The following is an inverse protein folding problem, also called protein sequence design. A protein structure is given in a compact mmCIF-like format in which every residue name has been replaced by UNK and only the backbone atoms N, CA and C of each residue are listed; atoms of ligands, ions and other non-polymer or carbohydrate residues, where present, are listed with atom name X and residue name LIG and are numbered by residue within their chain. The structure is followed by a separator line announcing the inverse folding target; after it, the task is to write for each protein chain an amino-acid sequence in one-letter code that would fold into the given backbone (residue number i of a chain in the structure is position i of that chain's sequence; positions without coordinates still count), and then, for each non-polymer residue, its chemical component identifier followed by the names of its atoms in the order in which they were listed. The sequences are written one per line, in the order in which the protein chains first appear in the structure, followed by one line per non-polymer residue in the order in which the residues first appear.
data_IF_683591743529
#
_entry.id   IF_683591743529
#
_cell.length_a   1.000
_cell.length_b   1.000
_cell.length_c   1.000
_cell.angle_alpha   90.00
_cell.angle_beta   90.00
_cell.angle_gamma   90.00
#
_symmetry.space_group_name_H-M   'P 1'
#
loop_
_entity.id
_entity.type
_entity.pdbx_description
1 polymer ?
#
# COMPACT_ATOMS: atom_id res chain seq x y z
N UNK A 1 -36.63 54.38 53.09
CA UNK A 1 -35.65 53.84 52.58
C UNK A 1 -35.49 52.99 51.49
N UNK A 2 -35.27 53.36 50.36
CA UNK A 2 -35.39 52.65 48.74
C UNK A 2 -35.39 50.94 49.31
N UNK A 3 -36.44 50.11 48.05
CA UNK A 3 -35.99 48.90 47.64
C UNK A 3 -35.15 49.33 46.26
N UNK A 4 -34.23 48.20 45.95
CA UNK A 4 -33.62 48.19 45.27
C UNK A 4 -33.36 46.58 44.59
N UNK A 5 -34.13 45.50 43.59
CA UNK A 5 -34.08 44.90 43.22
C UNK A 5 -32.47 44.29 42.15
N UNK A 6 -31.77 43.08 43.03
CA UNK A 6 -30.82 43.26 41.96
C UNK A 6 -31.43 41.45 41.28
N UNK A 7 -30.96 41.24 39.98
CA UNK A 7 -31.45 40.03 38.88
C UNK A 7 -30.38 38.90 39.30
N UNK A 8 -31.20 37.86 39.39
CA UNK A 8 -30.56 36.85 39.65
C UNK A 8 -29.94 36.14 38.19
N UNK A 9 -29.17 36.90 37.27
CA UNK A 9 -28.58 36.65 35.77
C UNK A 9 -27.06 36.59 36.43
N UNK A 10 -26.38 36.44 37.45
CA UNK A 10 -25.09 35.86 37.77
C UNK A 10 -25.06 34.48 38.47
N UNK A 11 -25.54 33.70 37.92
CA UNK A 11 -25.17 32.12 38.49
C UNK A 11 -24.46 31.20 37.06
N UNK A 12 -23.11 31.58 36.73
CA UNK A 12 -22.71 30.96 35.51
C UNK A 12 -23.67 29.57 35.71
N UNK A 13 -24.19 29.41 34.77
CA UNK A 13 -24.78 27.99 33.88
C UNK A 13 -23.55 28.13 33.37
N UNK A 14 -22.95 27.21 33.42
CA UNK A 14 -21.20 26.38 32.68
C UNK A 14 -21.00 25.44 33.32
N UNK A 15 -20.97 23.96 33.12
CA UNK A 15 -21.31 23.69 32.01
C UNK A 15 -21.41 22.13 32.23
N UNK A 16 -22.56 21.82 31.96
CA UNK A 16 -23.62 20.32 32.17
C UNK A 16 -24.53 19.94 30.86
N UNK A 17 -23.89 20.47 30.21
CA UNK A 17 -24.24 20.05 28.63
C UNK A 17 -23.19 19.43 27.80
N UNK A 18 -23.70 17.92 28.12
CA UNK A 18 -23.02 16.75 27.39
C UNK A 18 -22.66 16.79 26.22
N UNK A 19 -21.16 17.28 26.35
CA UNK A 19 -19.82 17.35 25.03
C UNK A 19 -19.86 15.12 24.90
N UNK A 20 -21.23 14.93 24.25
CA UNK A 20 -21.07 13.95 23.36
C UNK A 20 -19.78 14.14 22.33
N UNK A 21 -19.59 13.71 22.53
CA UNK A 21 -18.17 12.96 21.87
C UNK A 21 -19.37 12.43 20.64
N UNK A 22 -19.56 12.86 19.36
CA UNK A 22 -20.24 12.65 18.45
C UNK A 22 -18.84 11.62 17.65
N UNK A 23 -17.91 10.62 17.87
CA UNK A 23 -17.01 9.97 17.24
C UNK A 23 -17.81 9.67 15.78
N UNK A 24 -17.76 11.02 14.63
CA UNK A 24 -18.21 11.03 13.54
C UNK A 24 -17.62 9.79 13.05
N UNK A 25 -18.27 8.61 12.67
CA UNK A 25 -18.08 7.17 11.90
C UNK A 25 -17.80 7.80 10.53
N UNK A 26 -16.98 7.63 10.12
CA UNK A 26 -16.34 7.91 8.11
C UNK A 26 -18.09 6.76 7.71
N UNK A 27 -18.23 7.66 6.50
CA UNK A 27 -18.94 7.08 5.78
C UNK A 27 -18.76 5.60 4.89
N UNK A 28 -19.08 4.52 5.25
CA UNK A 28 -18.79 3.13 3.98
C UNK A 28 -19.23 3.37 3.14
N UNK A 29 -18.10 2.97 2.10
CA UNK A 29 -18.44 2.99 0.50
C UNK A 29 -17.57 1.68 0.32
N UNK A 30 -18.38 1.00 -1.02
CA UNK A 30 -17.57 -0.07 -1.71
C UNK A 30 -17.80 0.18 -2.77
N UNK A 31 -16.93 0.00 -3.41
CA UNK A 31 -16.45 -0.11 -5.16
C UNK A 31 -16.26 -1.10 -5.70
N UNK A 32 -17.11 -2.04 -6.55
CA UNK A 32 -16.78 -2.85 -7.39
C UNK A 32 -16.11 -3.04 -8.98
N UNK A 33 -15.21 -3.48 -8.83
CA UNK A 33 -14.10 -3.51 -10.67
C UNK A 33 -14.28 -4.69 -10.82
N UNK A 34 -15.42 -5.13 -11.49
CA UNK A 34 -15.85 -6.74 -11.97
C UNK A 34 -15.18 -7.56 -10.82
N UNK A 35 -13.83 -8.54 -11.11
CA UNK A 35 -14.35 -10.10 -9.91
C UNK A 35 -13.46 -9.16 -8.28
N UNK A 36 -13.10 -7.19 -8.52
CA UNK A 36 -12.72 -7.08 -7.37
C UNK A 36 -14.02 -6.11 -6.49
N UNK A 37 -13.59 -6.05 -5.15
CA UNK A 37 -14.31 -5.40 -4.27
C UNK A 37 -13.54 -4.93 -3.36
N UNK A 38 -13.60 -3.75 -3.40
CA UNK A 38 -12.86 -2.26 -2.60
C UNK A 38 -13.59 -1.75 -1.36
N UNK A 39 -13.38 -2.04 -0.10
CA UNK A 39 -14.54 -1.38 1.04
C UNK A 39 -13.85 -0.84 1.91
N UNK A 40 -14.22 0.59 1.84
CA UNK A 40 -13.45 1.17 3.10
C UNK A 40 -14.32 2.30 3.63
N UNK A 41 -13.91 3.10 4.37
CA UNK A 41 -14.35 4.18 5.29
C UNK A 41 -13.48 5.34 5.33
N UNK A 42 -14.59 6.31 4.40
CA UNK A 42 -14.08 7.80 4.01
C UNK A 42 -14.75 9.09 4.41
N UNK A 43 -13.66 9.76 5.25
CA UNK A 43 -14.59 11.63 5.77
C UNK A 43 -14.74 12.34 4.51
N UNK A 44 -14.43 11.96 3.02
CA UNK A 44 -14.73 12.52 1.69
C UNK A 44 -13.74 13.72 1.64
N UNK A 45 -12.22 13.94 2.23
CA UNK A 45 -11.64 14.82 2.21
C UNK A 45 -10.40 14.75 2.11
N UNK A 46 -10.53 14.18 0.40
CA UNK A 46 -9.00 13.83 0.53
C UNK A 46 -8.37 15.09 -0.61
N UNK A 47 -8.51 16.11 0.78
CA UNK A 47 -7.25 17.74 -0.32
C UNK A 47 -5.84 17.11 -0.19
N UNK A 48 -5.78 16.69 -1.15
CA UNK A 48 -3.95 16.85 -1.50
C UNK A 48 -3.97 18.18 -1.91
N UNK A 49 -3.13 19.23 -1.16
CA UNK A 49 -2.40 20.48 -1.54
C UNK A 49 -1.91 20.15 -3.25
N UNK A 50 -2.78 20.74 -4.15
CA UNK A 50 -1.91 20.64 -5.39
C UNK A 50 -0.42 21.30 -5.21
N UNK A 51 0.23 20.62 -4.72
CA UNK A 51 1.91 21.29 -4.33
C UNK A 51 3.24 20.72 -5.25
N UNK A 52 2.99 20.42 -6.45
CA UNK A 52 3.67 19.54 -7.15
C UNK A 52 3.87 20.20 -8.57
N UNK A 53 4.05 21.45 -8.54
CA UNK A 53 5.03 22.69 -9.72
C UNK A 53 5.71 22.68 -9.90
N UNK A 54 6.92 21.21 -10.09
CA UNK A 54 8.33 20.76 -10.30
C UNK A 54 8.44 21.00 -11.69
N UNK A 55 9.94 21.94 -11.63
CA UNK A 55 10.28 21.80 -13.29
C UNK A 55 11.45 20.49 -13.63
N UNK A 56 11.26 19.56 -12.72
CA UNK A 56 11.88 18.22 -12.73
C UNK A 56 11.18 17.07 -12.28
N UNK A 57 10.56 16.29 -12.76
CA UNK A 57 9.53 15.51 -12.82
C UNK A 57 10.50 13.99 -12.52
N UNK A 58 11.63 13.83 -13.95
CA UNK A 58 12.59 12.94 -14.13
C UNK A 58 13.25 11.97 -12.51
N UNK A 59 13.81 13.63 -12.29
CA UNK A 59 14.42 13.63 -11.05
C UNK A 59 13.79 13.14 -9.76
N UNK A 60 12.54 13.31 -9.51
CA UNK A 60 11.74 13.23 -8.72
C UNK A 60 11.25 11.64 -9.03
N UNK A 61 10.44 11.11 -10.01
CA UNK A 61 10.78 9.98 -10.22
C UNK A 61 11.63 8.71 -10.13
N UNK A 62 12.98 9.13 -10.34
CA UNK A 62 14.27 8.21 -10.18
C UNK A 62 14.23 7.93 -8.80
N UNK A 63 14.47 9.45 -7.98
CA UNK A 63 14.56 9.94 -6.57
C UNK A 63 13.26 8.67 -5.92
N UNK A 64 12.15 8.08 -6.21
CA UNK A 64 10.87 7.65 -6.07
C UNK A 64 11.32 6.08 -5.91
N UNK A 65 11.94 5.64 -7.24
CA UNK A 65 12.32 4.37 -7.31
C UNK A 65 13.32 3.85 -6.85
N UNK A 66 14.55 4.84 -6.70
CA UNK A 66 15.75 4.73 -5.77
C UNK A 66 15.14 3.99 -4.32
N UNK A 67 14.30 5.15 -3.83
CA UNK A 67 13.99 5.39 -2.43
C UNK A 67 13.14 3.69 -2.00
N UNK A 68 12.40 3.41 -2.99
CA UNK A 68 11.25 2.31 -2.99
C UNK A 68 12.59 0.91 -2.83
N UNK A 69 13.84 1.14 -3.88
CA UNK A 69 14.68 -0.14 -3.89
C UNK A 69 15.40 0.26 -2.57
N UNK A 70 15.93 0.99 -2.15
CA UNK A 70 16.36 1.09 -0.89
C UNK A 70 15.74 0.52 0.54
N UNK A 71 14.49 0.76 0.26
CA UNK A 71 13.52 0.08 1.34
C UNK A 71 13.21 -1.53 0.98
N UNK A 72 13.24 -1.67 -0.07
CA UNK A 72 13.35 -3.39 -0.30
C UNK A 72 15.00 -3.80 -0.28
N UNK A 73 15.97 -3.01 -0.58
CA UNK A 73 16.90 -3.68 0.06
C UNK A 73 18.06 -4.63 -1.06
N UNK A 74 17.18 -3.85 -2.15
CA UNK A 74 17.96 -4.43 -3.25
C UNK A 74 17.47 -3.30 -4.62
N UNK A 75 18.82 -2.65 -4.79
CA UNK A 75 19.71 -1.85 -5.77
C UNK A 75 19.26 -2.15 -7.32
N UNK A 76 18.17 -1.65 -8.06
CA UNK A 76 17.95 -2.11 -9.40
C UNK A 76 19.04 -1.48 -10.71
N UNK A 77 19.79 -1.70 -11.39
CA UNK A 77 20.97 -0.55 -12.24
C UNK A 77 19.98 0.18 -12.85
N UNK A 78 20.92 1.10 -12.95
CA UNK A 78 20.76 2.47 -13.00
C UNK A 78 19.79 2.49 -14.47
N UNK A 79 20.41 1.79 -15.72
CA UNK A 79 19.40 1.68 -16.78
C UNK A 79 18.38 1.08 -16.94
N UNK A 80 18.19 -0.10 -15.98
CA UNK A 80 16.60 -0.39 -15.81
C UNK A 80 15.49 1.13 -14.90
N UNK A 81 15.92 1.69 -14.36
CA UNK A 81 15.44 2.56 -13.82
C UNK A 81 15.13 3.54 -14.76
N UNK A 82 16.17 4.18 -15.48
CA UNK A 82 15.67 5.10 -16.28
C UNK A 82 14.93 4.66 -17.88
N UNK A 83 15.08 3.36 -18.07
CA UNK A 83 14.46 2.17 -19.37
C UNK A 83 13.08 2.68 -18.33
N UNK A 84 12.25 2.23 -17.00
CA UNK A 84 11.24 2.40 -17.21
C UNK A 84 10.58 4.00 -16.80
N UNK A 85 11.38 4.74 -16.45
CA UNK A 85 11.20 6.08 -16.48
C UNK A 85 11.20 6.85 -17.86
N UNK A 86 11.59 6.69 -18.67
CA UNK A 86 11.52 6.68 -19.91
C UNK A 86 10.09 6.23 -20.77
N UNK A 87 9.93 4.74 -20.84
CA UNK A 87 8.47 3.80 -20.66
C UNK A 87 7.05 4.83 -20.20
N UNK A 88 7.34 5.51 -19.24
CA UNK A 88 6.13 6.08 -17.86
C UNK A 88 5.92 7.73 -18.88
N UNK A 89 7.09 8.27 -19.28
CA UNK A 89 6.66 9.31 -19.94
C UNK A 89 6.46 9.21 -21.63
N UNK A 90 6.78 7.74 -22.20
CA UNK A 90 6.22 8.30 -23.72
C UNK A 90 4.63 7.88 -23.36
N UNK A 91 4.12 7.22 -22.51
CA UNK A 91 2.79 7.29 -22.47
C UNK A 91 2.22 8.45 -22.19
N UNK A 92 2.60 9.64 -21.47
CA UNK A 92 1.99 10.91 -21.54
C UNK A 92 2.18 11.50 -22.48
N UNK A 93 3.23 11.34 -23.19
CA UNK A 93 3.56 11.91 -24.81
C UNK A 93 2.52 11.69 -25.67
N UNK A 94 2.11 10.29 -25.75
CA UNK A 94 1.28 9.60 -26.74
C UNK A 94 -0.43 9.86 -25.77
N UNK A 95 -0.63 10.19 -24.77
CA UNK A 95 -1.66 10.43 -24.31
C UNK A 95 -2.17 11.92 -25.12
N UNK A 96 -1.05 12.67 -24.80
CA UNK A 96 -1.14 13.80 -25.14
C UNK A 96 -1.48 14.33 -26.85
N UNK A 97 -1.30 13.25 -27.42
CA UNK A 97 -0.86 13.25 -29.01
C UNK A 97 -2.71 12.55 -29.17
N UNK A 98 -3.18 12.27 -28.64
CA UNK A 98 -3.89 11.09 -28.90
C UNK A 98 -5.54 11.51 -28.14
N UNK A 99 -5.33 12.58 -27.32
CA UNK A 99 -6.57 12.78 -26.56
C UNK A 99 -7.53 11.83 -25.39
N UNK A 100 -7.03 10.68 -25.55
CA UNK A 100 -7.07 10.26 -24.10
C UNK A 100 -5.75 9.41 -23.04
N UNK A 101 -5.98 9.14 -22.00
CA UNK A 101 -5.59 9.04 -21.08
C UNK A 101 -4.84 7.59 -21.09
N UNK A 102 -3.82 7.02 -21.70
CA UNK A 102 -2.80 6.05 -21.21
C UNK A 102 -2.13 5.47 -20.51
N UNK A 103 -3.02 4.36 -19.82
CA UNK A 103 -2.37 4.00 -18.37
C UNK A 103 -1.02 2.52 -18.78
N UNK A 104 -0.32 2.47 -17.47
CA UNK A 104 0.52 1.85 -18.31
C UNK A 104 0.28 0.21 -17.89
N UNK A 105 0.68 -0.34 -18.87
CA UNK A 105 0.93 -1.98 -18.83
C UNK A 105 1.69 -2.40 -17.84
N UNK A 106 1.29 -3.66 -17.16
CA UNK A 106 1.78 -3.94 -16.02
C UNK A 106 3.21 -4.78 -16.46
N UNK A 107 3.28 -5.06 -17.49
CA UNK A 107 4.18 -6.25 -17.97
C UNK A 107 5.51 -5.41 -18.44
N UNK A 108 5.12 -4.20 -19.24
CA UNK A 108 5.67 -3.56 -20.07
C UNK A 108 6.83 -2.69 -19.00
N UNK A 109 6.00 -2.18 -17.99
CA UNK A 109 6.61 -2.07 -17.25
C UNK A 109 7.75 -2.33 -15.90
N UNK A 110 6.92 -3.88 -16.10
CA UNK A 110 7.98 -4.50 -15.27
C UNK A 110 8.78 -5.03 -15.60
N UNK A 111 8.90 -5.18 -16.86
CA UNK A 111 9.71 -5.87 -17.72
C UNK A 111 11.14 -4.33 -17.94
N UNK A 112 10.81 -3.45 -17.95
CA UNK A 112 11.47 -2.11 -17.71
C UNK A 112 12.56 -1.79 -16.30
N UNK A 113 11.61 -2.45 -15.32
CA UNK A 113 12.49 -2.13 -14.05
C UNK A 113 13.28 -3.43 -14.13
N UNK A 114 12.78 -5.02 -14.31
CA UNK A 114 13.40 -5.76 -13.60
C UNK A 114 13.81 -6.92 -14.84
N UNK A 115 13.52 -7.09 -16.09
CA UNK A 115 13.72 -7.27 -17.41
C UNK A 115 13.89 -8.86 -17.16
N UNK A 116 12.48 -9.61 -16.34
CA UNK A 116 12.19 -10.34 -16.19
C UNK A 116 10.86 -11.04 -16.49
N UNK A 117 10.56 -11.86 -16.35
CA UNK A 117 9.14 -12.74 -16.54
C UNK A 117 8.16 -11.76 -15.26
N UNK A 118 7.09 -11.54 -15.93
CA UNK A 118 5.89 -10.67 -14.93
C UNK A 118 5.73 -11.59 -14.10
N UNK A 119 4.62 -12.23 -13.88
CA UNK A 119 3.75 -13.12 -13.45
C UNK A 119 4.46 -14.32 -12.96
N UNK A 120 4.36 -14.40 -11.74
CA UNK A 120 4.96 -15.85 -10.91
C UNK A 120 4.30 -16.55 -11.60
N UNK A 121 5.03 -17.93 -11.60
CA UNK A 121 4.63 -19.41 -12.00
C UNK A 121 4.75 -20.65 -10.41
N UNK A 122 5.03 -20.20 -9.48
CA UNK A 122 5.06 -20.69 -8.50
C UNK A 122 4.33 -20.00 -6.93
N UNK A 123 4.24 -20.39 -5.90
CA UNK A 123 3.13 -19.52 -4.54
C UNK A 123 4.58 -18.64 -4.04
N UNK A 124 4.38 -17.81 -3.49
CA UNK A 124 4.82 -17.02 -2.75
C UNK A 124 4.91 -16.18 -1.33
N UNK A 125 5.65 -16.03 -0.82
CA UNK A 125 5.28 -15.13 0.65
C UNK A 125 5.79 -13.37 0.81
N UNK A 126 4.97 -13.21 1.05
CA UNK A 126 5.33 -11.79 2.03
C UNK A 126 6.06 -12.05 3.41
N UNK A 127 7.42 -10.93 2.85
CA UNK A 127 8.37 -11.15 3.65
C UNK A 127 8.37 -10.38 4.93
N UNK A 128 8.42 -10.40 5.94
CA UNK A 128 8.76 -9.09 7.40
C UNK A 128 10.41 -9.23 6.97
N UNK A 129 10.40 -7.96 7.25
CA UNK A 129 12.22 -7.01 6.95
C UNK A 129 12.55 -6.93 7.91
N UNK A 130 13.20 -8.13 8.58
CA UNK A 130 14.45 -8.82 9.66
C UNK A 130 15.38 -9.47 9.32
N UNK A 131 16.37 -8.71 8.96
CA UNK A 131 17.71 -8.81 8.47
C UNK A 131 18.10 -9.67 9.73
N UNK A 132 18.07 -10.80 9.06
CA UNK A 132 19.37 -11.96 9.60
C UNK A 132 18.88 -13.07 9.03
N UNK A 133 19.24 -13.82 8.10
CA UNK A 133 19.21 -15.63 7.90
C UNK A 133 18.08 -16.25 8.60
N UNK A 134 16.97 -15.92 8.83
CA UNK A 134 15.51 -16.80 9.31
C UNK A 134 14.52 -16.28 8.07
N UNK A 135 13.63 -17.03 7.60
CA UNK A 135 12.80 -17.12 6.58
C UNK A 135 11.22 -16.65 7.66
N UNK A 136 10.74 -15.58 7.33
CA UNK A 136 9.32 -15.38 7.93
C UNK A 136 8.51 -15.06 6.67
N UNK A 137 7.34 -15.48 6.80
CA UNK A 137 5.97 -15.06 5.93
C UNK A 137 4.97 -14.41 7.15
N UNK A 138 4.91 -12.98 6.60
CA UNK A 138 4.02 -12.57 7.25
C UNK A 138 2.52 -12.13 6.53
N UNK A 139 2.87 -13.12 5.11
CA UNK A 139 1.15 -13.24 4.66
C UNK A 139 1.64 -14.43 3.40
N UNK A 140 0.95 -15.09 2.57
CA UNK A 140 1.10 -15.74 1.21
C UNK A 140 0.17 -15.13 0.24
N UNK A 141 0.87 -14.63 -0.69
CA UNK A 141 0.21 -14.21 -2.40
C UNK A 141 -0.99 -15.06 -2.96
N UNK A 142 -1.10 -14.81 -3.66
CA UNK A 142 -2.72 -15.30 -3.94
C UNK A 142 -1.63 -17.13 -4.93
N UNK A 143 -2.77 -18.08 -5.03
CA UNK A 143 -2.20 -19.29 -5.92
C UNK A 143 -2.10 -18.72 -7.53
N UNK A 144 -0.62 -18.98 -7.97
CA UNK A 144 -0.44 -18.26 -9.29
C UNK A 144 -1.29 -18.34 -10.47
N UNK A 145 -1.74 -19.78 -10.27
CA UNK A 145 -3.05 -20.42 -11.44
C UNK A 145 -4.06 -19.06 -11.26
N UNK A 146 -4.29 -18.98 -9.97
CA UNK A 146 -5.57 -17.53 -9.76
C UNK A 146 -4.69 -16.23 -10.32
N UNK A 147 -4.01 -15.87 -10.70
CA UNK A 147 -3.45 -14.73 -10.75
C UNK A 147 -3.95 -14.67 -12.48
N UNK A 148 -4.66 -13.91 -12.95
CA UNK A 148 -5.07 -13.29 -14.34
C UNK A 148 -4.98 -11.85 -14.63
N UNK A 149 -3.34 -12.05 -15.90
CA UNK A 149 -2.86 -11.22 -15.63
C UNK A 149 -3.67 -9.72 -16.42
N UNK A 150 -5.13 -10.15 -17.00
CA UNK A 150 -6.29 -8.78 -17.81
C UNK A 150 -7.07 -8.00 -16.06
N UNK A 151 -7.20 -9.02 -15.34
CA UNK A 151 -7.82 -8.38 -14.05
C UNK A 151 -6.87 -7.83 -13.17
N UNK A 152 -5.69 -8.14 -13.41
CA UNK A 152 -4.63 -7.08 -12.86
C UNK A 152 -4.62 -5.49 -13.30
N UNK A 153 -4.98 -6.14 -14.76
CA UNK A 153 -4.67 -4.67 -15.74
C UNK A 153 -5.80 -3.58 -15.52
N UNK A 154 -7.11 -4.25 -15.43
CA UNK A 154 -8.12 -3.76 -15.16
C UNK A 154 -8.25 -2.72 -13.91
N UNK A 155 -7.37 -3.43 -13.07
CA UNK A 155 -7.44 -2.62 -11.74
C UNK A 155 -6.57 -1.27 -11.77
N UNK A 156 -5.64 -1.53 -12.49
CA UNK A 156 -4.98 -0.01 -12.61
C UNK A 156 -5.58 0.51 -13.70
N UNK A 157 -6.34 0.42 -14.73
CA UNK A 157 -6.78 1.23 -15.73
C UNK A 157 -8.62 1.85 -14.61
N UNK A 158 -8.80 0.89 -14.09
CA UNK A 158 -9.76 1.87 -13.14
C UNK A 158 -9.14 2.63 -12.27
N UNK A 159 -7.99 2.43 -11.38
CA UNK A 159 -7.41 3.17 -10.86
C UNK A 159 -6.98 4.66 -11.17
N UNK A 160 -6.62 5.10 -12.32
CA UNK A 160 -6.44 5.69 -13.20
C UNK A 160 -7.58 6.50 -14.10
N UNK A 161 -8.52 5.80 -14.57
CA UNK A 161 -9.87 6.59 -14.67
C UNK A 161 -10.59 7.61 -13.19
N UNK A 162 -10.62 6.51 -12.33
CA UNK A 162 -11.07 7.34 -11.26
C UNK A 162 -10.97 8.57 -11.03
N UNK A 163 -11.59 9.57 -11.23
CA UNK A 163 -11.92 10.85 -10.68
C UNK A 163 -12.81 11.70 -9.75
N UNK A 164 -12.94 10.95 -8.60
CA UNK A 164 -14.05 11.27 -6.98
C UNK A 164 -13.04 11.90 -6.20
N UNK A 165 -13.87 12.25 -5.53
CA UNK A 165 -13.11 13.48 -4.50
C UNK A 165 -12.50 12.12 -3.12
N UNK A 166 -12.15 11.08 -3.04
CA UNK A 166 -11.67 10.04 -2.44
C UNK A 166 -10.71 9.18 -3.35
N UNK A 167 -10.46 9.70 -4.53
CA UNK A 167 -9.45 9.41 -5.38
C UNK A 167 -8.20 8.52 -4.65
N UNK A 168 -7.39 9.23 -3.59
CA UNK A 168 -6.22 9.19 -2.99
C UNK A 168 -6.21 8.02 -2.07
N UNK A 169 -7.69 8.17 -1.45
CA UNK A 169 -7.84 6.36 -0.68
C UNK A 169 -8.27 5.39 -1.68
N UNK A 170 -8.90 5.76 -2.41
CA UNK A 170 -8.64 4.89 -3.63
C UNK A 170 -7.74 4.18 -3.99
N UNK A 171 -6.74 4.55 -4.84
CA UNK A 171 -5.29 4.43 -5.38
C UNK A 171 -4.59 3.43 -3.91
N UNK A 172 -4.98 4.52 -2.57
CA UNK A 172 -3.70 3.55 -1.33
C UNK A 172 -4.48 2.56 -1.56
N UNK A 173 -5.84 2.16 -1.62
CA UNK A 173 -6.89 0.92 -1.58
C UNK A 173 -6.23 -0.06 -2.72
N UNK A 174 -6.10 0.19 -4.09
CA UNK A 174 -5.74 -0.50 -4.96
C UNK A 174 -3.91 -0.61 -4.99
N UNK A 175 -3.13 0.01 -4.00
CA UNK A 175 -1.98 -0.30 -3.41
C UNK A 175 -2.11 -1.68 -2.54
N UNK A 176 -2.72 -1.37 -1.66
CA UNK A 176 -2.97 -3.02 -0.42
C UNK A 176 -3.59 -4.16 -1.18
N UNK A 177 -4.53 -3.60 -2.22
CA UNK A 177 -4.81 -5.05 -2.83
C UNK A 177 -4.21 -5.39 -3.38
N UNK A 178 -2.98 -4.66 -4.72
CA UNK A 178 -2.19 -5.17 -5.29
C UNK A 178 -1.10 -5.96 -4.49
N UNK A 179 -1.05 -5.60 -3.25
CA UNK A 179 0.36 -6.42 -2.35
C UNK A 179 -0.13 -7.32 -1.65
N UNK A 180 -1.43 -7.59 -1.56
CA UNK A 180 -2.19 -8.88 -0.70
C UNK A 180 -2.28 -9.50 -2.06
N UNK A 181 -2.41 -9.02 -3.24
CA UNK A 181 -2.14 -10.47 -4.50
C UNK A 181 -0.84 -10.91 -4.74
N UNK A 182 -0.10 -10.34 -4.29
CA UNK A 182 1.28 -10.37 -4.90
C UNK A 182 1.66 -11.02 -6.19
N UNK A 183 1.49 -10.13 -7.33
CA UNK A 183 1.27 -11.22 -8.60
C UNK A 183 2.87 -11.86 -8.86
N UNK A 184 4.14 -10.85 -8.63
CA UNK A 184 5.49 -11.24 -9.24
C UNK A 184 6.20 -11.92 -8.22
N UNK A 185 7.41 -12.46 -8.51
CA UNK A 185 8.59 -13.58 -7.85
C UNK A 185 8.94 -12.16 -7.35
N UNK A 186 9.40 -11.24 -7.38
CA UNK A 186 10.34 -9.67 -6.67
C UNK A 186 9.18 -8.72 -7.16
N UNK A 187 9.31 -8.10 -6.41
CA UNK A 187 8.90 -6.26 -6.47
C UNK A 187 7.71 -6.29 -6.59
N UNK A 188 6.88 -6.87 -5.98
CA UNK A 188 5.69 -6.19 -5.80
C UNK A 188 5.29 -4.76 -4.98
N UNK A 189 5.96 -4.77 -3.95
CA UNK A 189 5.71 -3.20 -2.74
C UNK A 189 6.18 -2.13 -3.98
N UNK A 190 7.23 -2.79 -4.92
CA UNK A 190 7.93 -1.49 -6.19
C UNK A 190 7.06 -1.10 -6.95
N UNK A 191 6.06 -2.19 -7.56
CA UNK A 191 4.96 -1.94 -8.67
C UNK A 191 3.92 -1.48 -8.32
N UNK A 192 3.51 -2.23 -7.11
CA UNK A 192 2.51 -1.10 -6.49
C UNK A 192 2.19 -0.01 -5.87
N UNK A 193 3.42 0.49 -5.37
CA UNK A 193 3.96 2.23 -5.40
C UNK A 193 4.00 2.70 -6.51
N UNK A 194 4.44 2.48 -7.40
CA UNK A 194 5.18 2.82 -8.66
C UNK A 194 3.59 3.10 -9.88
N UNK A 195 2.85 1.70 -10.03
CA UNK A 195 1.49 2.06 -10.25
C UNK A 195 0.07 2.80 -9.64
N UNK A 196 0.09 3.04 -8.52
CA UNK A 196 -0.59 3.57 -7.98
C UNK A 196 -0.28 4.60 -6.89
N UNK A 197 0.71 5.22 -6.23
CA UNK A 197 0.87 6.00 -5.75
C UNK A 197 2.12 7.31 -6.01
N UNK A 198 3.44 6.77 -7.02
CA UNK A 198 4.37 7.25 -6.81
C UNK A 198 4.39 7.98 -8.36
N UNK A 199 3.98 7.14 -9.48
CA UNK A 199 3.54 7.53 -11.04
C UNK A 199 3.98 9.06 -10.89
N UNK A 200 4.29 9.66 -10.78
CA UNK A 200 4.52 11.47 -11.57
C UNK A 200 3.73 12.24 -12.34
N UNK A 201 3.82 11.09 -13.36
CA UNK A 201 3.32 11.99 -14.62
C UNK A 201 1.91 11.72 -15.00
N UNK A 202 1.20 10.66 -14.91
CA UNK A 202 -0.36 10.69 -14.45
C UNK A 202 -0.91 10.68 -13.05
N UNK A 203 0.06 10.75 -12.04
CA UNK A 203 -0.89 11.27 -11.13
C UNK A 203 -0.56 12.76 -10.58
N UNK A 204 -0.27 13.48 -11.07
CA UNK A 204 0.16 14.28 -10.90
C UNK A 204 -0.56 15.42 -9.68
N UNK A 205 -2.04 14.90 -9.46
CA UNK A 205 -2.98 15.78 -8.55
C UNK A 205 -3.18 14.91 -7.40
N UNK A 206 -2.61 13.50 -7.76
CA UNK A 206 -3.36 12.76 -6.43
C UNK A 206 -1.82 11.70 -6.24
N UNK A 207 -0.41 12.34 -6.66
CA UNK A 207 0.99 11.70 -6.13
C UNK A 207 0.92 11.59 -4.36
N UNK A 208 1.94 10.62 -4.14
CA UNK A 208 2.06 10.44 -2.76
C UNK A 208 3.46 9.45 -3.03
N UNK A 209 4.71 10.58 -2.09
CA UNK A 209 6.03 10.12 -2.39
C UNK A 209 6.00 8.97 -1.23
N UNK A 210 4.90 7.62 -0.84
CA UNK A 210 5.32 7.34 -0.01
C UNK A 210 6.69 6.04 0.30
N UNK A 211 7.70 6.21 -0.81
CA UNK A 211 8.31 5.77 -0.91
C UNK A 211 9.53 6.48 -0.04
N UNK A 212 9.88 7.90 -0.11
CA UNK A 212 10.45 8.78 0.57
C UNK A 212 10.24 8.86 1.92
N UNK A 213 8.64 8.91 2.26
CA UNK A 213 8.34 9.08 3.49
C UNK A 213 8.92 7.96 4.58
N UNK A 214 8.68 6.10 3.89
CA UNK A 214 9.31 5.13 4.27
C UNK A 214 10.12 5.38 4.36
N UNK A 215 10.98 5.94 3.59
CA UNK A 215 12.83 5.50 4.23
C UNK A 215 13.15 6.63 4.59
N UNK A 216 12.67 7.76 5.44
CA UNK A 216 12.86 8.72 6.07
C UNK A 216 12.57 8.58 7.56
N UNK A 217 11.20 8.84 7.34
CA UNK A 217 10.13 8.94 8.41
C UNK A 217 9.85 7.36 9.12
N UNK A 218 10.31 7.38 10.50
CA UNK A 218 10.53 6.11 11.19
C UNK A 218 8.91 5.63 11.75
N UNK A 219 8.12 6.93 12.37
CA UNK A 219 6.71 6.67 12.72
C UNK A 219 5.66 6.83 11.28
N UNK A 220 6.08 6.81 9.86
CA UNK A 220 5.46 6.61 8.85
C UNK A 220 5.58 5.02 8.53
N UNK A 221 6.86 4.69 8.60
CA UNK A 221 7.00 3.35 8.42
C UNK A 221 6.45 2.33 9.43
N UNK A 222 6.12 3.10 11.03
CA UNK A 222 5.81 2.28 11.80
C UNK A 222 4.11 2.04 11.71
N UNK A 223 3.35 2.94 11.29
CA UNK A 223 2.00 2.55 10.65
C UNK A 223 1.52 2.17 9.60
N UNK A 224 2.58 2.09 8.61
CA UNK A 224 2.68 1.26 7.42
C UNK A 224 2.20 0.29 7.68
N UNK A 225 3.45 -0.43 8.78
CA UNK A 225 3.38 -1.86 9.24
C UNK A 225 1.96 -2.25 10.00
N UNK A 226 1.23 -1.02 10.59
CA UNK A 226 0.05 -1.94 11.24
C UNK A 226 -0.96 -1.56 10.08
N UNK A 227 -1.20 -0.73 9.23
CA UNK A 227 -1.96 -0.98 7.72
C UNK A 227 -1.46 -2.63 7.03
N UNK A 228 -0.53 -2.79 7.17
CA UNK A 228 -0.14 -4.04 6.38
C UNK A 228 -0.65 -5.10 7.47
N UNK A 229 -0.14 -5.29 8.60
CA UNK A 229 -0.91 -6.72 9.23
C UNK A 229 -2.33 -6.72 9.45
N UNK A 230 -3.10 -5.40 8.98
CA UNK A 230 -4.74 -5.86 8.77
C UNK A 230 -5.05 -6.15 7.48
N UNK A 231 -4.29 -6.29 6.55
CA UNK A 231 -4.61 -6.80 5.19
C UNK A 231 -4.05 -7.82 4.97
N UNK A 232 -2.89 -8.13 6.20
CA UNK A 232 -2.30 -9.53 6.11
C UNK A 232 -2.88 -11.16 6.73
N UNK A 233 -2.90 -11.89 5.83
CA UNK A 233 -4.16 -13.35 6.48
C UNK A 233 -3.41 -14.02 7.89
N UNK A 234 -2.74 -13.20 8.46
CA UNK A 234 -1.61 -13.70 9.53
C UNK A 234 -0.41 -14.18 9.27
N UNK A 235 0.56 -13.80 10.48
CA UNK A 235 1.26 -14.23 10.04
C UNK A 235 1.51 -16.11 10.50
N UNK A 236 2.15 -16.40 9.71
CA UNK A 236 2.11 -17.35 9.02
C UNK A 236 3.21 -18.30 9.83
N UNK A 237 4.36 -17.84 10.18
CA UNK A 237 5.06 -18.55 10.78
C UNK A 237 6.32 -16.83 11.66
N UNK A 238 6.29 -17.30 12.59
CA UNK A 238 6.95 -16.50 13.39
C UNK A 238 7.89 -17.28 14.65
N UNK A 239 9.39 -16.69 14.34
CA UNK A 239 10.37 -18.34 14.82
C UNK A 239 10.50 -17.92 16.56
N UNK A 240 10.55 -19.00 17.14
CA UNK A 240 11.04 -19.17 18.52
C UNK A 240 12.50 -18.40 18.35
N UNK A 241 12.74 -17.61 19.28
CA UNK A 241 14.27 -18.19 19.89
C UNK A 241 14.57 -19.21 20.81
N UNK A 242 15.61 -20.46 20.14
CA UNK A 242 15.50 -21.26 21.15
C UNK A 242 16.83 -21.00 21.93
N UNK A 243 17.64 -20.41 23.14
CA UNK A 243 19.07 -20.59 23.35
C UNK A 243 19.04 -22.15 24.16
N UNK A 244 19.84 -22.77 23.26
CA UNK A 244 20.86 -24.07 24.40
C UNK A 244 22.05 -24.12 23.91
N UNK A 245 22.78 -24.90 24.32
CA UNK A 245 24.57 -24.87 24.88
C UNK A 245 25.39 -25.27 23.91
N UNK A 246 24.38 -26.01 22.77
CA UNK A 246 24.92 -27.37 21.67
C UNK A 246 24.57 -26.27 20.34
N UNK A 247 24.95 -25.49 20.14
CA UNK A 247 24.61 -24.53 18.39
C UNK A 247 24.47 -25.49 17.43
N UNK A 248 25.27 -26.64 17.24
CA UNK A 248 25.19 -27.23 15.89
C UNK A 248 24.59 -28.23 15.63
N UNK A 249 23.68 -29.33 16.21
CA UNK A 249 22.79 -30.43 15.71
C UNK A 249 21.37 -29.38 15.75
N UNK A 250 20.81 -28.66 16.30
CA UNK A 250 19.55 -28.03 16.55
C UNK A 250 19.71 -26.86 15.53
N UNK A 251 20.87 -26.44 14.64
CA UNK A 251 20.38 -25.93 13.36
C UNK A 251 20.18 -26.47 12.06
N UNK A 252 20.21 -27.87 12.03
CA UNK A 252 20.14 -28.73 11.26
C UNK A 252 18.55 -28.67 10.70
N UNK A 253 18.27 -29.25 12.42
CA UNK A 253 16.72 -29.66 11.89
C UNK A 253 15.31 -28.52 12.29
N UNK A 254 16.21 -27.17 12.25
CA UNK A 254 15.14 -26.28 12.67
C UNK A 254 15.56 -25.53 10.90
N UNK A 255 16.46 -26.34 10.02
CA UNK A 255 16.26 -25.40 8.22
C UNK A 255 15.42 -26.34 7.94
N UNK A 256 15.43 -27.45 7.65
CA UNK A 256 14.49 -28.65 6.47
C UNK A 256 13.20 -28.82 7.05
N UNK A 257 12.90 -29.24 8.33
CA UNK A 257 11.57 -29.00 9.15
C UNK A 257 10.36 -27.92 8.96
N UNK A 258 11.61 -26.86 9.30
CA UNK A 258 11.01 -25.16 9.30
C UNK A 258 10.34 -25.08 7.59
N UNK A 259 11.59 -25.29 6.58
CA UNK A 259 11.27 -24.98 5.23
C UNK A 259 10.31 -26.33 4.77
N UNK A 260 10.38 -27.54 4.85
CA UNK A 260 9.18 -28.20 4.47
C UNK A 260 7.86 -28.09 5.45
N UNK A 261 7.47 -27.45 6.29
CA UNK A 261 6.35 -26.93 6.57
C UNK A 261 5.92 -25.58 6.45
N UNK A 262 6.90 -24.57 6.10
CA UNK A 262 6.72 -23.15 5.41
C UNK A 262 6.23 -23.43 3.85
N UNK A 263 6.98 -24.30 3.09
CA UNK A 263 6.10 -24.67 1.86
C UNK A 263 5.13 -25.25 2.13
N UNK A 264 4.83 -26.04 2.55
CA UNK A 264 3.53 -26.86 3.05
C UNK A 264 2.14 -25.74 3.16
N UNK A 265 2.58 -24.59 4.31
CA UNK A 265 1.73 -23.72 4.90
C UNK A 265 1.90 -22.89 3.08
N UNK A 266 2.70 -22.79 2.61
CA UNK A 266 2.32 -21.66 1.07
C UNK A 266 1.54 -23.02 0.03
N UNK A 267 2.14 -23.99 -0.05
CA UNK A 267 1.51 -25.21 -1.03
C UNK A 267 -0.34 -24.64 -0.26
N UNK A 268 -0.37 -25.26 0.58
CA UNK A 268 -1.73 -25.58 1.18
C UNK A 268 -2.34 -24.52 1.76
N UNK A 269 -2.30 -22.82 0.91
CA UNK A 269 -3.10 -22.25 1.11
C UNK A 269 -4.44 -22.72 0.22
N UNK A 270 -5.65 -22.55 1.48
CA UNK A 270 -6.39 -23.24 0.54
C UNK A 270 -7.49 -21.59 0.50
N UNK A 271 -7.02 -20.44 0.48
CA UNK A 271 -7.87 -19.10 0.04
C UNK A 271 -8.34 -19.38 -1.17
N UNK A 272 -9.40 -18.48 -1.59
CA UNK A 272 -9.93 -18.68 -2.48
C UNK A 272 -9.52 -17.45 -3.42
N UNK A 273 -9.60 -17.57 -4.25
CA UNK A 273 -9.15 -16.16 -5.50
C UNK A 273 -10.25 -14.97 -4.84
N UNK A 274 -11.71 -14.88 -4.35
CA UNK A 274 -12.42 -13.91 -3.81
C UNK A 274 -11.77 -13.59 -2.55
N UNK A 275 -11.23 -14.17 -2.25
CA UNK A 275 -10.47 -13.52 -0.83
C UNK A 275 -9.63 -12.77 -0.86
N UNK A 276 -8.89 -13.09 -2.11
CA UNK A 276 -7.74 -12.52 -2.54
C UNK A 276 -8.22 -11.03 -2.91
N UNK A 277 -9.15 -10.64 -3.86
CA UNK A 277 -9.86 -10.16 -4.55
C UNK A 277 -10.61 -8.90 -4.03
N UNK A 278 -10.64 -9.14 -2.71
CA UNK A 278 -11.75 -8.40 -1.89
C UNK A 278 -10.94 -7.97 -0.68
N UNK A 279 -10.83 -6.16 -0.49
CA UNK A 279 -10.33 -5.61 0.70
C UNK A 279 -11.76 -5.06 1.52
N UNK A 280 -11.61 -4.72 2.48
CA UNK A 280 -12.21 -4.52 3.73
C UNK A 280 -11.53 -3.57 4.68
N UNK A 281 -11.48 -2.29 4.31
CA UNK A 281 -10.77 -1.61 5.25
C UNK A 281 -12.01 -1.04 6.27
N UNK A 282 -11.72 -0.98 7.92
CA UNK A 282 -12.55 -0.63 8.85
C UNK A 282 -12.07 0.52 9.19
N UNK A 283 -13.13 1.19 10.06
CA UNK A 283 -13.06 2.77 10.54
C UNK A 283 -11.88 2.92 11.09
N UNK A 284 -11.13 2.12 11.56
CA UNK A 284 -9.64 2.17 12.13
C UNK A 284 -8.76 2.28 11.47
N UNK A 285 -8.28 1.26 9.84
CA UNK A 285 -7.40 1.11 9.00
C UNK A 285 -7.56 2.72 8.92
N UNK A 286 -8.91 2.91 8.22
CA UNK A 286 -8.87 3.83 7.11
C UNK A 286 -7.76 5.45 8.03
N UNK A 287 -8.11 4.97 9.05
CA UNK A 287 -7.91 6.38 9.77
C UNK A 287 -6.45 6.16 10.25
N UNK A 288 -5.51 5.44 10.22
CA UNK A 288 -4.47 5.25 10.29
C UNK A 288 -3.83 5.53 8.42
N UNK A 289 -4.53 5.32 7.54
CA UNK A 289 -3.67 5.72 6.38
C UNK A 289 -3.80 7.38 5.82
N UNK A 290 -5.46 7.72 6.73
CA UNK A 290 -5.49 9.21 6.56
C UNK A 290 -4.49 9.95 7.39
N UNK A 291 -4.14 8.89 8.44
CA UNK A 291 -2.87 10.09 9.39
C UNK A 291 -1.69 9.58 8.85
N UNK A 292 -1.43 8.19 8.25
CA UNK A 292 -0.31 8.68 7.46
C UNK A 292 -0.25 9.53 6.12
N UNK A 293 -0.87 9.50 5.60
CA UNK A 293 -0.84 10.54 4.19
C UNK A 293 -0.80 11.60 4.70
N UNK A 294 -1.73 12.62 5.91
CA UNK A 294 -1.20 13.68 6.68
C UNK A 294 0.03 13.76 7.24
N UNK A 295 1.16 12.88 7.26
CA UNK A 295 2.46 12.97 7.89
C UNK A 295 3.61 12.93 6.28
N UNK A 296 2.43 12.67 5.35
CA UNK A 296 3.31 12.05 4.01
C UNK A 296 3.12 14.12 3.16
N UNK A 297 1.91 14.70 3.64
CA UNK A 297 1.92 16.02 3.37
C UNK A 297 3.02 17.24 3.93
N UNK A 298 3.44 16.95 4.82
CA UNK A 298 4.71 17.37 6.17
C UNK A 298 5.78 17.82 5.26
#
# INVERSE_FOLDING_TARGET
MFAIAINISEVPKTISNSISFIIKKMPRQTIKINEFTITFNDDGYDKIDKAIYTIDADRIMYKNIMDSNCIEQNILPKDNINDAIEYLKSIIEDSKLKEYTEVPQIDELYQALFKKETFRHCSVYVSDKNNSKIISAANVGIQHENIDPNELQQLVDFAYEYDQSNKVMVLFACYLLYELIHPHDDGNGRMGRLLFLENIYNLTESYIPLSTALRYNKQVKQLMNEVFKHISFGEIMKKRQIKSGDAAIYRVEIQEIDLNRFYEIINDNQRTKQQYYKLDLDDNISKLIVKLLNMIRL
#
